data_IF_752690447033
#
_entry.id   IF_752690447033
#
_cell.length_a   1.000
_cell.length_b   1.000
_cell.length_c   1.000
_cell.angle_alpha   90.00
_cell.angle_beta   90.00
_cell.angle_gamma   90.00
#
_symmetry.space_group_name_H-M   'P 1'
#
loop_
_entity.id
_entity.type
_entity.pdbx_description
1 polymer ?
#
# COMPACT_ATOMS: atom_id res chain seq x y z
N UNK A 1 -40.27 -36.99 -2.58
CA UNK A 1 -40.87 -35.43 -2.70
C UNK A 1 -40.14 -34.42 -1.31
N UNK A 2 -38.74 -35.19 -1.30
CA UNK A 2 -37.68 -34.52 -0.30
C UNK A 2 -36.77 -33.92 -0.38
N UNK A 3 -36.44 -33.60 -2.00
CA UNK A 3 -34.78 -33.20 -2.46
C UNK A 3 -34.96 -31.78 -2.95
N UNK A 4 -36.32 -30.88 -2.36
CA UNK A 4 -36.44 -29.56 -3.39
C UNK A 4 -35.86 -28.42 -2.57
N UNK A 5 -35.26 -28.58 -0.78
CA UNK A 5 -35.48 -27.65 0.37
C UNK A 5 -33.75 -27.70 0.43
N UNK A 6 -32.69 -28.35 0.17
CA UNK A 6 -31.43 -27.97 0.04
C UNK A 6 -30.91 -27.13 -0.28
N UNK A 7 -31.04 -26.75 -1.59
CA UNK A 7 -30.36 -26.12 -2.36
C UNK A 7 -30.53 -24.51 -1.78
N UNK A 8 -31.75 -24.32 -1.70
CA UNK A 8 -31.86 -22.77 -1.22
C UNK A 8 -31.65 -22.32 0.18
N UNK A 9 -31.36 -22.92 0.84
CA UNK A 9 -30.95 -22.70 2.27
C UNK A 9 -29.47 -22.28 2.46
N UNK A 10 -28.76 -23.49 1.65
CA UNK A 10 -27.33 -23.11 1.87
C UNK A 10 -26.60 -22.28 0.49
N UNK A 11 -27.44 -21.72 -0.15
CA UNK A 11 -27.55 -20.25 -1.09
C UNK A 11 -27.84 -18.68 -0.40
N UNK A 12 -28.79 -19.07 0.53
CA UNK A 12 -29.12 -18.13 1.76
C UNK A 12 -27.87 -18.16 2.32
N UNK A 13 -27.30 -19.07 3.09
CA UNK A 13 -26.71 -19.02 4.25
C UNK A 13 -24.89 -18.17 3.47
N UNK A 14 -24.70 -18.59 2.59
CA UNK A 14 -23.41 -18.28 1.59
C UNK A 14 -23.49 -16.42 1.45
N UNK A 15 -24.36 -16.17 0.82
CA UNK A 15 -25.04 -14.34 1.07
C UNK A 15 -25.11 -13.81 2.39
N UNK A 16 -25.33 -14.48 3.09
CA UNK A 16 -25.54 -14.29 4.31
C UNK A 16 -24.28 -13.72 5.34
N UNK A 17 -23.50 -14.94 4.45
CA UNK A 17 -21.53 -14.47 4.98
C UNK A 17 -21.24 -13.42 4.39
N UNK A 18 -21.58 -13.26 3.44
CA UNK A 18 -20.61 -12.46 2.63
C UNK A 18 -21.48 -10.53 2.97
N UNK A 19 -22.50 -10.84 3.02
CA UNK A 19 -22.96 -9.45 3.81
C UNK A 19 -22.58 -8.85 4.76
N UNK A 20 -22.55 -10.02 6.08
CA UNK A 20 -21.64 -9.84 6.84
C UNK A 20 -20.66 -9.09 7.27
N UNK A 21 -19.94 -9.67 6.28
CA UNK A 21 -18.10 -9.55 6.70
C UNK A 21 -17.56 -8.26 5.80
N UNK A 22 -19.05 -8.01 4.65
CA UNK A 22 -18.40 -6.61 4.17
C UNK A 22 -18.80 -5.44 4.56
N UNK A 23 -19.45 -5.36 6.02
CA UNK A 23 -20.30 -4.30 6.64
C UNK A 23 -19.11 -3.84 8.20
N UNK A 24 -18.23 -5.05 8.07
CA UNK A 24 -17.27 -5.26 9.39
C UNK A 24 -16.04 -4.62 9.02
N UNK A 25 -15.67 -3.95 8.37
CA UNK A 25 -14.68 -3.79 7.53
C UNK A 25 -14.60 -2.34 6.14
N UNK A 26 -14.74 -1.18 7.27
CA UNK A 26 -14.56 -0.22 6.67
C UNK A 26 -13.01 0.17 7.66
N UNK A 27 -12.25 -0.25 7.33
CA UNK A 27 -10.98 0.40 8.19
C UNK A 27 -10.96 1.92 7.04
N UNK A 28 -10.78 2.46 8.25
CA UNK A 28 -10.19 4.14 7.80
C UNK A 28 -9.32 4.24 7.05
N UNK A 29 -9.59 4.71 5.93
CA UNK A 29 -8.33 4.88 4.62
C UNK A 29 -8.19 6.00 4.79
N UNK A 30 -9.01 7.16 5.50
CA UNK A 30 -8.19 8.10 5.30
C UNK A 30 -8.19 9.44 6.49
N UNK A 31 -7.76 10.34 6.73
CA UNK A 31 -7.72 11.33 7.84
C UNK A 31 -8.19 12.50 7.58
N UNK A 32 -9.23 13.05 7.87
CA UNK A 32 -9.79 14.42 8.12
C UNK A 32 -9.86 15.37 9.01
N UNK A 33 -9.73 16.46 9.04
CA UNK A 33 -9.77 18.08 9.61
C UNK A 33 -10.65 17.13 10.87
N UNK A 34 -10.20 17.45 11.90
CA UNK A 34 -11.64 17.26 12.79
C UNK A 34 -11.62 18.90 13.76
N UNK A 35 -10.92 19.35 13.39
CA UNK A 35 -11.04 21.30 13.55
C UNK A 35 -10.26 22.25 12.57
N UNK A 36 -10.35 23.53 12.59
CA UNK A 36 -9.85 23.97 11.61
C UNK A 36 -8.12 24.37 12.49
N UNK A 37 -7.58 24.55 11.29
CA UNK A 37 -6.35 24.78 12.10
C UNK A 37 -5.47 25.12 10.95
N UNK A 38 -3.86 24.95 11.46
CA UNK A 38 -2.81 24.77 10.55
C UNK A 38 -1.96 23.49 10.57
N UNK A 39 -1.50 23.28 9.48
CA UNK A 39 -0.86 21.99 9.34
C UNK A 39 0.95 22.14 9.23
N UNK A 40 1.06 21.35 10.36
CA UNK A 40 2.63 21.40 10.74
C UNK A 40 3.55 19.95 10.30
N UNK A 41 3.64 19.90 9.46
CA UNK A 41 4.51 18.72 8.95
C UNK A 41 5.94 18.27 10.17
N UNK A 42 6.35 17.02 10.27
CA UNK A 42 7.91 17.02 10.96
C UNK A 42 8.81 16.51 9.88
N UNK A 43 9.72 17.32 10.72
CA UNK A 43 10.93 17.40 9.78
C UNK A 43 11.47 15.59 8.98
N UNK A 44 10.66 14.91 9.83
CA UNK A 44 11.01 13.30 9.22
C UNK A 44 9.78 13.05 8.35
N UNK A 45 9.03 13.82 7.48
CA UNK A 45 7.35 13.32 6.60
C UNK A 45 8.50 14.30 5.67
N UNK A 46 8.52 13.04 4.59
CA UNK A 46 9.60 13.00 3.27
C UNK A 46 8.25 12.45 2.30
N UNK A 47 8.14 13.70 1.72
CA UNK A 47 7.45 13.57 0.31
C UNK A 47 7.74 13.71 -0.99
N UNK A 48 7.20 12.74 -1.70
CA UNK A 48 7.81 12.20 -2.95
C UNK A 48 6.54 12.99 -4.11
N UNK A 49 6.89 13.88 -5.14
CA UNK A 49 5.82 14.06 -6.00
C UNK A 49 5.40 13.52 -7.21
N UNK A 50 4.35 12.50 -7.28
CA UNK A 50 4.01 11.39 -7.97
C UNK A 50 2.89 11.32 -8.61
N UNK A 51 2.64 10.74 -10.06
CA UNK A 51 1.64 10.89 -10.47
C UNK A 51 0.86 9.56 -9.89
N UNK A 52 -0.76 9.85 -9.49
CA UNK A 52 -1.57 8.14 -9.62
C UNK A 52 -1.79 7.68 -10.89
N UNK A 53 -2.53 6.74 -10.54
CA UNK A 53 -3.36 5.63 -11.38
C UNK A 53 -3.92 6.62 -12.57
N UNK A 54 -4.27 7.67 -12.08
CA UNK A 54 -5.79 8.70 -12.95
C UNK A 54 -4.33 9.57 -13.50
N UNK A 55 -3.13 9.30 -13.07
CA UNK A 55 -2.27 10.73 -14.04
C UNK A 55 -2.27 12.03 -13.70
N UNK A 56 -2.94 12.43 -12.29
CA UNK A 56 -3.17 13.50 -11.37
C UNK A 56 -1.70 13.44 -10.32
N UNK A 57 -1.14 14.73 -10.21
CA UNK A 57 -0.09 15.02 -9.66
C UNK A 57 -0.42 14.78 -8.36
N UNK A 58 -0.01 13.73 -7.39
CA UNK A 58 -0.07 13.43 -5.98
C UNK A 58 1.63 13.50 -5.58
N UNK A 59 1.11 13.62 -3.89
CA UNK A 59 2.38 13.80 -3.16
C UNK A 59 2.43 12.29 -2.16
N UNK A 60 2.99 11.39 -1.90
CA UNK A 60 3.42 10.24 -1.80
C UNK A 60 4.48 10.29 -0.50
N UNK A 61 4.27 9.78 0.95
CA UNK A 61 4.77 9.91 1.91
C UNK A 61 6.40 8.43 1.61
N UNK A 62 7.63 8.93 1.29
CA UNK A 62 8.58 7.93 1.38
C UNK A 62 9.06 7.43 2.32
N UNK A 63 8.76 7.80 3.66
CA UNK A 63 9.10 7.65 4.77
C UNK A 63 8.24 6.10 6.02
N UNK A 64 8.28 5.98 6.97
CA UNK A 64 7.66 5.25 7.83
C UNK A 64 7.46 6.37 9.08
N UNK A 65 8.25 7.01 9.40
CA UNK A 65 8.05 8.00 10.76
C UNK A 65 7.90 9.34 10.33
N UNK A 66 7.00 9.93 9.24
CA UNK A 66 6.40 10.85 9.23
C UNK A 66 5.35 11.38 10.34
N UNK A 67 4.73 12.70 10.69
CA UNK A 67 3.71 13.15 11.60
C UNK A 67 3.51 14.17 10.93
N UNK A 68 2.34 14.70 11.15
CA UNK A 68 1.20 15.86 10.62
C UNK A 68 0.66 15.82 11.64
N UNK A 69 0.71 17.08 11.85
CA UNK A 69 -0.12 18.11 12.94
C UNK A 69 -0.76 18.94 12.72
N UNK A 70 -1.87 19.11 13.28
CA UNK A 70 -2.88 20.19 13.14
C UNK A 70 -2.83 21.05 14.59
N UNK A 71 -2.29 22.40 14.27
CA UNK A 71 -1.84 23.37 15.26
C UNK A 71 -3.34 24.40 15.03
N UNK A 72 -3.36 24.98 16.39
CA UNK A 72 -4.54 25.75 16.14
C UNK A 72 -3.92 28.05 16.02
N UNK A 73 -4.52 29.04 16.22
CA UNK A 73 -3.83 30.24 16.04
C UNK A 73 -2.68 30.84 16.71
N UNK A 74 -2.80 29.86 17.67
CA UNK A 74 -1.53 30.22 18.74
C UNK A 74 -0.49 29.19 19.13
N UNK A 75 -0.42 28.28 17.76
CA UNK A 75 0.49 27.35 17.89
C UNK A 75 0.68 26.25 18.04
N UNK A 76 -0.40 25.75 19.24
CA UNK A 76 -0.72 24.79 20.08
C UNK A 76 -0.96 23.32 19.34
N UNK A 77 -0.50 22.15 19.28
CA UNK A 77 -0.96 21.26 18.68
C UNK A 77 -2.44 20.53 19.11
N UNK A 78 -2.66 20.67 18.11
CA UNK A 78 -4.82 20.03 18.41
C UNK A 78 -4.93 18.72 18.12
N UNK A 79 -3.81 17.97 17.45
CA UNK A 79 -4.10 16.97 17.12
C UNK A 79 -2.46 16.07 16.19
N UNK A 80 -2.33 15.27 16.40
CA UNK A 80 -1.07 14.70 15.72
C UNK A 80 -1.60 13.20 15.45
N UNK A 81 -0.52 12.89 13.85
CA UNK A 81 -1.00 12.28 13.45
C UNK A 81 -0.12 11.18 12.87
N UNK A 82 0.53 9.73 12.87
CA UNK A 82 1.99 9.29 12.22
C UNK A 82 1.23 8.64 10.56
N UNK A 83 1.73 9.20 9.82
CA UNK A 83 1.31 9.40 8.24
C UNK A 83 1.60 8.11 7.69
N UNK A 84 1.46 6.82 7.56
CA UNK A 84 1.85 5.68 6.70
C UNK A 84 2.13 5.59 5.54
N UNK A 85 3.60 4.96 5.30
CA UNK A 85 4.23 4.91 4.23
C UNK A 85 2.96 4.70 3.30
N UNK A 86 3.52 5.42 1.85
CA UNK A 86 2.42 4.94 0.65
C UNK A 86 1.26 6.12 0.69
N UNK A 87 0.93 6.65 1.69
CA UNK A 87 -0.41 7.67 1.77
C UNK A 87 0.15 8.65 0.95
N UNK A 88 -1.12 8.84 0.24
CA UNK A 88 -1.45 10.30 -0.81
C UNK A 88 -1.48 11.28 0.49
N UNK A 89 -1.27 12.55 0.08
CA UNK A 89 -0.79 13.72 0.81
C UNK A 89 -1.36 14.85 -0.15
N UNK A 90 -2.82 15.54 0.78
CA UNK A 90 -3.59 16.31 0.10
C UNK A 90 -3.53 17.98 0.35
N UNK A 91 -2.64 17.68 1.73
CA UNK A 91 -2.51 19.20 1.62
C UNK A 91 -0.54 19.83 2.21
N UNK A 92 -0.28 21.06 2.07
CA UNK A 92 0.85 21.77 2.38
C UNK A 92 1.08 21.62 3.14
N UNK A 93 2.47 21.82 3.64
CA UNK A 93 3.17 22.27 4.98
C UNK A 93 2.73 23.82 5.27
N UNK A 94 2.22 24.07 6.23
CA UNK A 94 1.75 25.25 6.62
C UNK A 94 0.68 25.83 6.08
N UNK A 95 -0.21 24.68 5.76
CA UNK A 95 -1.62 24.59 4.94
C UNK A 95 -2.46 24.92 5.85
N UNK A 96 -3.56 25.99 6.38
CA UNK A 96 -4.96 26.40 6.37
C UNK A 96 -5.89 25.30 6.21
N UNK A 97 -6.43 24.81 7.09
CA UNK A 97 -7.38 23.64 7.13
C UNK A 97 -8.77 23.97 7.38
N UNK A 98 -9.88 23.08 7.13
CA UNK A 98 -11.25 23.29 7.61
C UNK A 98 -11.50 22.17 7.96
N UNK A 99 -12.65 22.05 9.03
CA UNK A 99 -13.04 20.51 9.57
C UNK A 99 -13.47 19.88 8.67
N UNK A 100 -13.40 18.59 8.25
CA UNK A 100 -13.56 17.71 7.33
C UNK A 100 -12.94 17.64 5.84
N UNK A 101 -11.77 18.79 5.77
CA UNK A 101 -10.88 18.11 5.33
C UNK A 101 -10.73 17.12 5.04
N UNK A 102 -9.61 15.88 4.12
CA UNK A 102 -8.81 15.42 4.14
C UNK A 102 -7.59 15.57 3.73
N UNK A 103 -6.98 14.93 4.50
CA UNK A 103 -5.48 15.60 4.75
C UNK A 103 -4.60 14.35 4.26
N UNK A 104 -4.99 13.50 4.27
CA UNK A 104 -4.14 11.95 3.63
C UNK A 104 -4.75 10.77 3.85
N UNK A 105 -4.92 9.69 2.97
CA UNK A 105 -4.98 8.69 2.58
C UNK A 105 -4.42 7.63 2.39
N UNK A 106 -4.68 6.32 3.08
CA UNK A 106 -3.85 5.04 2.54
C UNK A 106 -4.75 4.27 2.06
N UNK A 107 -4.07 3.06 1.79
CA UNK A 107 -5.00 1.38 1.70
C UNK A 107 -4.95 1.17 2.87
N UNK A 108 -5.50 0.29 3.85
CA UNK A 108 -5.06 -0.08 4.49
C UNK A 108 -4.89 -1.57 4.42
N UNK A 109 -5.39 -2.17 3.05
CA UNK A 109 -5.14 -4.22 2.99
C UNK A 109 -3.96 -4.52 2.34
N UNK A 110 -3.51 -2.92 1.59
CA UNK A 110 -1.97 -3.21 1.22
C UNK A 110 -0.95 -2.13 1.44
N UNK A 111 0.44 -3.08 1.71
CA UNK A 111 1.95 -2.39 1.83
C UNK A 111 2.07 -2.04 0.30
N UNK A 112 3.24 -1.24 0.51
CA UNK A 112 3.47 -0.79 -1.12
C UNK A 112 5.14 -0.98 -1.00
N UNK A 113 5.55 -0.61 -2.18
CA UNK A 113 7.30 -0.75 -2.27
C UNK A 113 7.30 0.26 -3.24
N UNK A 114 7.57 1.82 -2.77
CA UNK A 114 7.86 3.02 -4.13
C UNK A 114 9.36 2.88 -4.62
N UNK A 115 9.55 3.41 -6.09
CA UNK A 115 10.83 3.88 -6.03
C UNK A 115 11.54 5.05 -5.24
N UNK A 116 12.53 5.55 -4.80
CA UNK A 116 13.15 6.44 -3.87
C UNK A 116 13.82 7.42 -5.60
N UNK A 117 13.86 6.82 -6.44
CA UNK A 117 14.80 7.67 -7.28
C UNK A 117 14.25 7.18 -8.69
N UNK A 118 14.30 8.17 -9.90
CA UNK A 118 14.34 7.98 -11.19
C UNK A 118 15.46 7.00 -12.01
N UNK A 119 14.61 5.87 -12.80
CA UNK A 119 15.52 4.59 -13.10
C UNK A 119 14.94 3.99 -13.66
N UNK A 120 16.03 3.09 -14.35
CA UNK A 120 15.27 1.85 -14.46
C UNK A 120 15.29 0.81 -14.24
N UNK A 121 13.90 0.07 -13.98
CA UNK A 121 14.02 -1.29 -13.29
C UNK A 121 14.72 -2.48 -13.72
N UNK A 122 15.44 -3.41 -12.62
CA UNK A 122 16.03 -4.76 -12.84
C UNK A 122 15.52 -5.68 -11.87
N UNK A 123 15.21 -6.97 -12.91
CA UNK A 123 14.74 -8.05 -11.54
C UNK A 123 16.04 -8.70 -11.39
N UNK A 124 16.67 -9.62 -10.36
CA UNK A 124 16.93 -10.31 -9.96
C UNK A 124 15.96 -11.19 -9.00
N UNK A 125 17.23 -12.48 -9.10
CA UNK A 125 16.36 -13.94 -8.79
C UNK A 125 15.17 -13.80 -8.93
N UNK A 126 14.89 -13.01 -9.94
CA UNK A 126 13.34 -13.55 -10.81
C UNK A 126 13.40 -14.42 -11.60
N UNK A 127 12.81 -15.55 -11.32
CA UNK A 127 12.75 -16.94 -12.68
C UNK A 127 11.32 -17.44 -12.38
N UNK A 128 10.92 -17.81 -13.67
CA UNK A 128 9.09 -18.03 -13.51
C UNK A 128 9.40 -19.38 -13.20
N UNK A 129 7.79 -19.75 -12.93
CA UNK A 129 7.52 -21.04 -12.00
C UNK A 129 8.48 -21.43 -11.05
N UNK A 130 9.77 -20.35 -10.33
CA UNK A 130 10.18 -20.82 -9.13
C UNK A 130 10.07 -20.26 -8.12
N UNK A 131 10.63 -18.85 -8.31
CA UNK A 131 10.28 -17.25 -7.61
C UNK A 131 9.60 -16.32 -7.82
N UNK A 132 8.28 -16.67 -9.13
CA UNK A 132 7.24 -15.84 -9.18
C UNK A 132 6.55 -16.27 -10.40
N UNK A 133 4.98 -16.33 -10.48
CA UNK A 133 4.24 -16.72 -11.26
C UNK A 133 3.41 -15.51 -12.30
N UNK A 134 3.12 -15.94 -13.26
CA UNK A 134 2.00 -15.03 -13.96
C UNK A 134 0.71 -15.16 -13.42
N UNK A 135 -0.12 -14.53 -13.59
CA UNK A 135 -1.57 -14.53 -12.99
C UNK A 135 -2.35 -13.97 -14.10
N UNK A 136 -3.03 -14.40 -14.43
CA UNK A 136 -4.14 -13.68 -15.31
C UNK A 136 -5.26 -12.97 -14.76
N UNK A 137 -5.04 -11.55 -14.77
CA UNK A 137 -6.50 -10.49 -13.90
C UNK A 137 -7.40 -10.81 -15.41
N UNK A 138 -8.60 -9.93 -15.14
CA UNK A 138 -9.77 -9.56 -15.38
C UNK A 138 -9.25 -8.61 -16.43
N UNK A 139 -9.57 -8.38 -17.94
CA UNK A 139 -9.26 -7.71 -18.65
C UNK A 139 -7.62 -8.00 -19.59
N UNK A 140 -7.06 -9.31 -19.43
CA UNK A 140 -6.29 -9.93 -20.34
C UNK A 140 -4.67 -9.39 -19.51
N UNK A 141 -4.81 -8.54 -18.60
CA UNK A 141 -3.54 -7.80 -18.19
C UNK A 141 -2.61 -9.50 -17.24
N UNK A 142 -1.47 -9.69 -17.34
CA UNK A 142 -0.91 -10.65 -16.74
C UNK A 142 -0.04 -9.81 -15.66
N UNK A 143 -0.41 -10.12 -14.22
CA UNK A 143 0.53 -10.14 -13.07
C UNK A 143 1.42 -10.19 -12.30
N UNK A 144 2.72 -10.40 -11.89
CA UNK A 144 3.53 -10.97 -11.57
C UNK A 144 3.69 -11.20 -9.91
N UNK A 145 3.10 -12.49 -9.52
CA UNK A 145 2.99 -12.55 -8.15
C UNK A 145 4.03 -13.32 -7.70
N UNK A 146 4.81 -12.86 -6.62
CA UNK A 146 6.15 -13.93 -6.05
C UNK A 146 5.53 -15.14 -5.29
N UNK A 147 6.61 -16.18 -5.54
CA UNK A 147 5.93 -17.41 -4.71
C UNK A 147 7.06 -17.84 -3.96
N UNK A 148 6.83 -19.11 -3.33
CA UNK A 148 7.80 -19.34 -2.43
C UNK A 148 8.82 -20.50 -2.94
N UNK A 149 9.47 -19.69 -3.48
CA UNK A 149 10.98 -20.90 -3.55
C UNK A 149 11.64 -21.96 -2.72
N UNK A 150 11.82 -22.86 -3.97
CA UNK A 150 12.32 -24.23 -2.47
C UNK A 150 13.89 -23.91 -2.93
N UNK A 151 14.27 -23.27 -3.74
CA UNK A 151 16.48 -22.51 -3.60
C UNK A 151 16.32 -21.99 -2.91
N UNK A 152 16.62 -21.71 -1.69
CA UNK A 152 17.08 -20.82 -0.37
C UNK A 152 18.21 -20.02 -1.33
N UNK A 153 18.87 -20.36 -2.14
CA UNK A 153 20.11 -19.16 -2.97
C UNK A 153 19.37 -18.25 -3.43
N UNK A 154 17.87 -17.91 -3.75
CA UNK A 154 17.38 -17.04 -4.34
C UNK A 154 16.72 -16.13 -3.67
N UNK A 155 16.84 -14.89 -3.86
CA UNK A 155 16.51 -14.01 -3.35
C UNK A 155 15.67 -12.84 -3.75
N UNK A 156 14.24 -12.91 -4.63
CA UNK A 156 13.68 -12.14 -5.66
C UNK A 156 14.16 -10.68 -5.19
N UNK A 157 14.34 -9.76 -6.21
CA UNK A 157 14.32 -8.21 -5.87
C UNK A 157 14.33 -7.55 -6.71
N UNK A 158 14.14 -5.96 -6.76
CA UNK A 158 13.96 -5.19 -7.84
C UNK A 158 14.79 -4.17 -7.33
N UNK A 159 16.08 -3.97 -8.67
CA UNK A 159 16.97 -2.53 -8.02
C UNK A 159 16.29 -1.62 -9.34
N UNK A 160 16.54 -0.45 -8.75
CA UNK A 160 16.51 0.65 -9.98
C UNK A 160 18.05 1.57 -10.21
N UNK A 161 18.29 1.10 -11.49
CA UNK A 161 19.14 1.37 -11.73
C UNK A 161 19.25 2.97 -12.22
N UNK A 162 19.75 3.65 -11.70
CA UNK A 162 20.02 5.38 -11.95
C UNK A 162 21.16 5.96 -12.70
N UNK A 163 20.76 6.37 -14.03
CA UNK A 163 22.18 6.96 -14.81
C UNK A 163 22.86 8.21 -14.21
N UNK A 164 22.56 8.59 -13.13
CA UNK A 164 23.08 9.61 -12.93
C UNK A 164 24.58 9.86 -11.84
N UNK A 165 24.63 8.22 -11.61
CA UNK A 165 26.01 8.01 -10.97
C UNK A 165 26.94 7.04 -11.66
N UNK A 166 27.62 7.02 -12.86
CA UNK A 166 28.47 6.25 -13.94
C UNK A 166 29.49 5.47 -12.86
N UNK A 167 29.62 6.18 -11.59
CA UNK A 167 30.60 5.87 -10.57
C UNK A 167 30.45 4.93 -9.54
N UNK A 168 29.16 4.96 -8.91
CA UNK A 168 28.16 4.32 -7.92
C UNK A 168 27.12 3.76 -8.32
N UNK A 169 27.29 2.09 -8.17
CA UNK A 169 26.13 1.15 -8.62
C UNK A 169 25.73 1.00 -7.22
N UNK A 170 24.90 2.25 -7.41
CA UNK A 170 23.75 2.69 -6.14
C UNK A 170 22.84 2.73 -5.89
N UNK A 171 22.08 1.13 -6.58
CA UNK A 171 20.62 1.11 -7.10
C UNK A 171 19.94 0.24 -5.62
N UNK A 172 19.15 1.32 -5.47
CA UNK A 172 18.29 0.95 -3.96
C UNK A 172 17.75 -0.86 -4.74
N UNK A 173 18.04 -1.56 -3.55
CA UNK A 173 17.12 -2.54 -4.13
C UNK A 173 16.39 -3.42 -3.02
N UNK A 174 15.26 -3.38 -3.55
CA UNK A 174 14.00 -3.65 -3.05
C UNK A 174 13.79 -5.63 -2.45
N UNK A 175 13.83 -6.28 -1.78
CA UNK A 175 13.34 -7.80 -1.57
C UNK A 175 12.21 -7.98 -1.40
N UNK A 176 11.54 -8.77 -2.47
CA UNK A 176 10.34 -8.66 -2.75
C UNK A 176 9.81 -9.75 -1.85
N UNK A 177 8.79 -9.65 -0.78
CA UNK A 177 8.25 -10.72 0.07
C UNK A 177 7.27 -12.07 -0.92
N UNK A 178 7.23 -12.90 -0.04
CA UNK A 178 6.12 -13.98 -0.87
C UNK A 178 5.01 -13.27 -0.80
N UNK A 179 3.72 -13.47 -1.74
CA UNK A 179 2.86 -12.97 -2.20
C UNK A 179 2.34 -11.76 -2.91
N UNK A 180 3.68 -11.09 -2.52
CA UNK A 180 3.83 -9.18 -3.36
C UNK A 180 3.60 -9.61 -5.14
N UNK A 181 2.95 -8.38 -5.30
CA UNK A 181 2.27 -8.32 -6.83
C UNK A 181 3.18 -7.00 -7.09
N UNK A 182 4.20 -7.42 -7.98
CA UNK A 182 5.32 -6.58 -8.89
C UNK A 182 4.33 -5.86 -10.14
N UNK A 183 4.04 -4.48 -10.15
CA UNK A 183 3.16 -3.76 -11.17
C UNK A 183 4.29 -3.14 -12.14
N UNK A 184 5.13 -2.93 -12.12
CA UNK A 184 6.33 -3.17 -13.02
C UNK A 184 7.50 -3.79 -13.64
N UNK A 185 7.88 -3.72 -14.57
CA UNK A 185 8.30 -4.38 -15.93
C UNK A 185 9.60 -4.46 -15.82
N UNK A 186 10.49 -5.51 -15.81
CA UNK A 186 12.14 -5.04 -16.24
C UNK A 186 12.05 -4.32 -17.63
N UNK A 187 13.05 -3.71 -17.22
CA UNK A 187 13.68 -2.69 -18.41
C UNK A 187 12.75 -0.97 -17.85
N UNK A 188 11.71 -1.29 -17.40
CA UNK A 188 10.48 0.21 -17.34
C UNK A 188 11.54 0.93 -17.01
N UNK A 189 10.59 2.08 -17.65
CA UNK A 189 11.37 3.24 -16.30
C UNK A 189 10.44 4.27 -15.85
N UNK A 190 10.96 3.92 -14.42
CA UNK A 190 10.26 4.58 -13.28
C UNK A 190 10.47 5.97 -12.81
N UNK A 191 9.98 6.68 -12.01
CA UNK A 191 9.98 7.76 -10.87
C UNK A 191 10.09 7.64 -9.96
N UNK A 192 10.57 8.61 -9.03
CA UNK A 192 9.97 8.49 -7.45
C UNK A 192 9.31 8.65 -7.26
N UNK A 193 8.81 7.99 -6.34
CA UNK A 193 7.33 7.77 -5.69
C UNK A 193 6.43 7.20 -6.67
N UNK A 194 6.67 6.45 -7.50
CA UNK A 194 6.09 5.68 -8.42
C UNK A 194 6.23 4.19 -7.39
N UNK A 195 4.62 3.64 -7.25
CA UNK A 195 4.76 2.14 -6.87
C UNK A 195 5.90 0.87 -7.75
N UNK A 196 6.33 0.21 -7.13
CA UNK A 196 6.43 -0.74 -7.70
C UNK A 196 6.08 -2.27 -7.47
N UNK A 197 5.74 -2.37 -6.77
CA UNK A 197 5.40 -3.17 -5.92
C UNK A 197 4.17 -3.20 -4.37
N UNK A 198 2.72 -4.05 -4.53
CA UNK A 198 2.01 -4.09 -3.62
C UNK A 198 1.48 -5.16 -3.02
N UNK A 199 2.07 -5.48 -1.71
CA UNK A 199 1.99 -6.45 -0.77
C UNK A 199 0.70 -6.53 0.10
N UNK A 200 -0.03 -7.94 -0.29
CA UNK A 200 -1.42 -7.75 0.61
C UNK A 200 -1.44 -8.00 2.26
N UNK A 201 -1.47 -6.92 2.83
CA UNK A 201 -1.73 -7.18 4.08
C UNK A 201 -2.83 -8.52 4.39
N UNK A 202 -2.31 -9.52 5.29
CA UNK A 202 -3.13 -10.15 6.02
C UNK A 202 -3.96 -9.79 7.03
N UNK A 203 -4.80 -9.22 6.66
CA UNK A 203 -5.82 -8.81 7.56
C UNK A 203 -5.75 -9.87 8.63
N UNK A 204 -4.98 -10.24 9.74
CA UNK A 204 -5.41 -11.32 10.65
C UNK A 204 -6.73 -11.55 10.81
N UNK A 205 -7.18 -12.38 10.40
CA UNK A 205 -8.60 -13.41 10.91
C UNK A 205 -8.56 -13.45 12.49
N UNK A 206 -9.12 -12.25 13.25
CA UNK A 206 -9.52 -12.38 14.13
C UNK A 206 -9.59 -13.54 14.63
N UNK A 207 -8.68 -13.87 15.65
CA UNK A 207 -8.44 -15.45 16.72
C UNK A 207 -10.06 -15.24 17.19
N UNK A 208 -10.78 -15.95 16.88
CA UNK A 208 -12.26 -15.83 18.09
C UNK A 208 -10.66 -16.40 18.92
N UNK A 209 -10.94 -15.67 19.99
CA UNK A 209 -10.33 -16.04 21.54
C UNK A 209 -11.93 -16.82 21.79
N UNK A 210 -12.26 -18.01 21.89
CA UNK A 210 -13.37 -18.72 22.62
C UNK A 210 -12.22 -19.36 23.45
N UNK A 211 -11.99 -18.55 24.71
CA UNK A 211 -11.83 -19.11 25.45
C UNK A 211 -12.62 -19.86 25.79
N UNK A 212 -12.65 -21.24 25.98
CA UNK A 212 -13.52 -22.18 27.00
C UNK A 212 -13.44 -22.08 28.59
N UNK A 213 -14.33 -21.47 28.82
CA UNK A 213 -14.41 -21.57 30.41
C UNK A 213 -14.33 -22.80 31.15
N UNK A 214 -14.16 -22.97 31.84
CA UNK A 214 -13.59 -24.80 32.57
C UNK A 214 -14.86 -24.85 33.35
#
# INVERSE_FOLDING_TARGET
AQSIGEPGTQLTLRTFHIGGTASRIVEQSHMDARKDGKIRFSENLDLIATKDEDKQNVMVTAVRNGKMELLDVKGNILSSWQVPYGSKVFVENHEKVTVGQTLFAWDPYTDVILSRTRGVVRFKDMIEGETYSEEAVEGGKKMVVITESKNRNLSPHIVIESKLDSTRTGGSASILPIRATVIVRDGEKVNAGQILVKIPRDVGKTRDITGGLP
#
